data_IF_148423249750
#
_entry.id   IF_148423249750
#
_cell.length_a   1.000
_cell.length_b   1.000
_cell.length_c   1.000
_cell.angle_alpha   90.00
_cell.angle_beta   90.00
_cell.angle_gamma   90.00
#
_symmetry.space_group_name_H-M   'P 1'
#
loop_
_entity.id
_entity.type
_entity.pdbx_description
1 polymer ?
#
# COMPACT_ATOMS: atom_id res chain seq x y z
N UNK A 1 -9.59 3.30 16.31
CA UNK A 1 -9.82 4.11 16.50
C UNK A 1 -11.02 4.95 17.01
N UNK A 2 -11.51 6.32 18.01
CA UNK A 2 -13.14 6.37 17.84
C UNK A 2 -12.72 7.45 18.11
N UNK A 3 -13.78 8.69 17.66
CA UNK A 3 -13.81 9.87 18.40
C UNK A 3 -15.69 10.21 18.17
N UNK A 4 -16.36 11.15 18.95
CA UNK A 4 -17.64 11.10 19.25
C UNK A 4 -17.57 12.37 19.54
N UNK A 5 -18.55 13.37 19.02
CA UNK A 5 -18.98 14.37 19.32
C UNK A 5 -20.65 14.76 19.72
N UNK A 6 -20.52 14.70 21.15
CA UNK A 6 -21.84 14.72 22.01
C UNK A 6 -23.38 14.88 21.37
N UNK A 7 -24.41 14.62 20.98
CA UNK A 7 -25.58 14.89 20.21
C UNK A 7 -25.31 15.09 18.81
N UNK A 8 -24.01 14.95 18.57
CA UNK A 8 -24.33 14.86 16.86
C UNK A 8 -24.07 13.82 16.08
N UNK A 9 -22.25 13.61 16.26
CA UNK A 9 -21.85 11.98 15.61
C UNK A 9 -20.98 11.06 16.21
N UNK A 10 -20.54 10.24 16.05
CA UNK A 10 -19.61 9.75 16.40
C UNK A 10 -18.85 8.78 14.63
N UNK A 11 -17.38 8.94 15.22
CA UNK A 11 -16.51 8.36 13.84
C UNK A 11 -15.65 7.10 14.68
N UNK A 12 -15.69 5.63 14.36
CA UNK A 12 -15.09 4.28 14.96
C UNK A 12 -14.62 3.75 13.82
N UNK A 13 -12.67 3.60 13.50
CA UNK A 13 -12.43 2.84 13.01
C UNK A 13 -12.14 1.52 13.31
N UNK A 14 -12.56 0.22 13.04
CA UNK A 14 -12.12 -0.84 13.64
C UNK A 14 -11.91 -2.27 12.43
N UNK A 15 -10.32 -3.05 12.43
CA UNK A 15 -10.27 -3.38 11.28
C UNK A 15 -9.30 -4.62 12.78
N UNK A 16 -9.91 -5.83 11.85
CA UNK A 16 -9.16 -7.20 12.73
C UNK A 16 -7.63 -6.98 12.16
N UNK A 17 -6.47 -7.04 12.96
CA UNK A 17 -5.33 -7.60 12.49
C UNK A 17 -4.56 -8.51 12.95
N UNK A 18 -4.15 -9.15 12.27
CA UNK A 18 -3.17 -10.52 12.72
C UNK A 18 -1.05 -9.65 13.04
N UNK A 19 -1.11 -9.96 14.17
CA UNK A 19 0.41 -10.02 14.33
C UNK A 19 1.28 -10.71 14.00
N UNK A 20 2.48 -11.24 13.30
CA UNK A 20 3.26 -11.37 12.56
C UNK A 20 4.61 -11.11 12.36
N UNK A 21 5.34 -12.01 12.63
CA UNK A 21 7.09 -11.92 13.02
C UNK A 21 7.21 -11.21 11.53
N UNK A 22 8.39 -10.30 11.64
CA UNK A 22 8.97 -9.60 9.97
C UNK A 22 10.05 -10.54 10.35
N UNK A 23 10.52 -11.12 10.69
CA UNK A 23 12.16 -12.25 10.10
C UNK A 23 13.53 -11.02 10.82
N UNK A 24 13.07 -9.38 11.07
CA UNK A 24 14.16 -8.93 11.31
C UNK A 24 14.45 -8.82 12.72
N UNK A 25 15.58 -9.02 12.82
CA UNK A 25 16.06 -9.35 13.84
C UNK A 25 17.22 -8.27 14.50
N UNK A 26 17.09 -7.89 15.71
CA UNK A 26 17.70 -6.83 16.63
C UNK A 26 18.33 -7.43 17.86
N UNK A 27 19.71 -7.02 18.15
CA UNK A 27 20.39 -7.35 19.04
C UNK A 27 19.88 -7.88 20.96
N UNK A 28 18.91 -6.55 21.12
CA UNK A 28 17.99 -7.27 21.89
C UNK A 28 16.05 -7.30 21.91
N UNK A 29 16.14 -8.08 20.73
CA UNK A 29 14.99 -8.73 20.34
C UNK A 29 14.20 -8.57 18.64
N UNK A 30 13.05 -9.68 18.82
CA UNK A 30 12.59 -9.77 16.84
C UNK A 30 11.61 -8.50 16.99
N UNK A 31 11.71 -8.19 15.80
CA UNK A 31 10.81 -6.98 15.21
C UNK A 31 8.85 -7.81 14.79
N UNK A 32 7.88 -7.50 15.16
CA UNK A 32 7.08 -7.79 15.06
C UNK A 32 5.96 -7.03 14.29
N UNK A 33 5.31 -7.18 13.23
CA UNK A 33 4.65 -6.00 12.26
C UNK A 33 2.86 -6.64 12.15
N UNK A 34 2.23 -6.08 11.84
CA UNK A 34 0.79 -6.11 11.65
C UNK A 34 0.05 -6.70 9.88
N UNK A 35 -0.85 -7.43 9.90
CA UNK A 35 -1.23 -8.09 8.79
C UNK A 35 -2.83 -8.07 8.87
N UNK A 36 -3.01 -6.95 7.93
CA UNK A 36 -4.70 -6.48 7.76
C UNK A 36 -5.26 -7.89 7.33
N UNK A 37 -6.37 -8.14 8.50
CA UNK A 37 -7.70 -9.44 7.85
C UNK A 37 -8.67 -8.93 7.34
N UNK A 38 -9.52 -8.17 8.16
CA UNK A 38 -10.24 -7.14 7.43
C UNK A 38 -10.14 -5.98 6.19
N UNK A 39 -10.79 -6.56 5.48
CA UNK A 39 -10.16 -5.89 3.59
C UNK A 39 -11.26 -5.16 3.65
N UNK A 40 -12.13 -4.40 4.20
CA UNK A 40 -12.89 -3.45 4.11
C UNK A 40 -12.62 -2.04 3.20
N UNK A 41 -13.05 -1.33 2.11
CA UNK A 41 -12.85 0.21 1.63
C UNK A 41 -13.67 0.87 2.69
N UNK A 42 -12.39 1.95 3.27
CA UNK A 42 -12.70 3.47 3.70
C UNK A 42 -13.65 3.86 2.92
N UNK A 43 -14.72 4.80 3.35
CA UNK A 43 -15.17 5.80 2.91
C UNK A 43 -14.64 7.12 2.67
N UNK A 44 -14.08 7.17 1.23
CA UNK A 44 -13.65 8.16 0.77
C UNK A 44 -13.89 9.66 0.43
N UNK A 45 -15.13 9.80 0.84
CA UNK A 45 -15.93 10.97 0.73
C UNK A 45 -16.08 11.46 2.60
N UNK A 46 -15.59 10.70 3.18
CA UNK A 46 -15.17 11.44 4.87
C UNK A 46 -13.61 11.73 5.16
N UNK A 47 -12.66 11.59 4.03
CA UNK A 47 -11.21 11.65 4.30
C UNK A 47 -11.06 12.76 3.34
N UNK A 48 -10.28 14.01 4.46
CA UNK A 48 -9.61 14.69 4.01
C UNK A 48 -8.42 14.38 3.24
N UNK A 49 -7.78 14.19 2.01
CA UNK A 49 -6.83 13.96 1.65
C UNK A 49 -5.55 14.62 1.71
N UNK A 50 -5.92 16.39 1.75
CA UNK A 50 -5.03 16.99 2.34
C UNK A 50 -4.14 17.04 3.20
N UNK A 51 -4.94 16.18 4.50
CA UNK A 51 -4.43 16.19 5.77
C UNK A 51 -3.38 15.14 5.77
N UNK A 52 -3.43 13.84 4.65
CA UNK A 52 -3.03 12.47 4.94
C UNK A 52 -1.06 13.04 4.39
N UNK A 53 -0.48 12.42 4.80
CA UNK A 53 1.11 12.44 4.83
C UNK A 53 1.27 11.50 3.72
N UNK A 54 2.34 11.79 2.85
CA UNK A 54 2.55 10.48 1.62
C UNK A 54 2.46 9.17 1.86
N UNK A 55 3.23 8.91 3.12
CA UNK A 55 3.32 7.49 3.47
C UNK A 55 1.93 7.23 3.87
N UNK A 56 0.75 7.59 4.45
CA UNK A 56 -0.63 7.50 4.90
C UNK A 56 -1.25 7.48 3.52
N UNK A 57 -0.89 7.81 2.70
CA UNK A 57 -1.47 8.20 1.01
C UNK A 57 -1.19 6.66 0.30
N UNK A 58 0.39 6.77 0.84
CA UNK A 58 1.03 4.77 0.14
C UNK A 58 0.02 3.59 1.04
N UNK A 59 0.13 3.83 2.21
CA UNK A 59 -0.49 2.84 2.87
C UNK A 59 -1.96 2.40 3.12
N UNK A 60 -2.42 3.56 1.95
CA UNK A 60 -3.97 3.39 2.13
C UNK A 60 -4.24 3.00 0.68
N UNK A 61 -3.02 2.93 -0.66
CA UNK A 61 -3.20 2.62 -1.75
C UNK A 61 -3.12 1.09 -1.68
N UNK A 62 -2.27 1.09 -1.32
CA UNK A 62 -1.59 -0.71 -0.53
C UNK A 62 -2.56 -1.54 0.05
N UNK A 63 -3.45 -0.84 1.05
CA UNK A 63 -4.47 -1.22 1.72
C UNK A 63 -5.96 -1.61 0.37
N UNK A 64 -6.14 -0.71 -0.44
CA UNK A 64 -7.33 -0.92 -1.77
C UNK A 64 -6.98 -1.53 -2.51
N UNK A 65 -5.60 -2.01 -3.09
CA UNK A 65 -4.64 -3.10 -3.70
C UNK A 65 -5.45 -4.29 -3.45
N UNK A 66 -4.79 -4.36 -2.23
CA UNK A 66 -5.20 -5.65 -1.20
C UNK A 66 -6.47 -5.93 -0.88
N UNK A 67 -7.40 -5.11 -0.93
CA UNK A 67 -8.65 -5.39 -1.14
C UNK A 67 -8.96 -5.24 -2.24
N UNK A 68 -8.82 -4.77 -3.56
CA UNK A 68 -9.44 -5.38 -4.73
C UNK A 68 -8.02 -6.45 -5.54
N UNK A 69 -7.68 -7.12 -4.57
CA UNK A 69 -6.82 -8.72 -5.34
C UNK A 69 -7.76 -9.72 -4.32
N UNK A 70 -7.94 -9.49 -3.23
CA UNK A 70 -8.20 -10.95 -2.32
C UNK A 70 -9.70 -10.86 -2.37
N UNK A 71 -10.68 -9.16 -1.91
CA UNK A 71 -11.77 -9.48 -2.10
C UNK A 71 -12.52 -10.04 -3.63
N UNK A 72 -11.90 -9.19 -4.62
CA UNK A 72 -12.35 -8.80 -5.88
C UNK A 72 -12.36 -10.23 -6.51
N UNK A 73 -11.28 -11.20 -6.19
CA UNK A 73 -11.28 -12.10 -7.26
C UNK A 73 -12.27 -12.70 -6.47
N UNK A 74 -12.45 -12.81 -5.23
CA UNK A 74 -13.43 -14.20 -4.59
C UNK A 74 -15.07 -13.20 -5.08
N UNK A 75 -15.13 -12.09 -5.13
CA UNK A 75 -16.54 -11.07 -5.99
C UNK A 75 -16.89 -12.22 -7.48
N UNK A 76 -15.89 -12.00 -8.02
CA UNK A 76 -15.55 -12.66 -9.55
C UNK A 76 -15.85 -14.06 -9.52
N UNK A 77 -15.56 -14.47 -8.46
CA UNK A 77 -15.80 -16.08 -8.11
C UNK A 77 -17.19 -16.38 -8.05
N UNK A 78 -18.30 -15.37 -7.36
CA UNK A 78 -19.46 -15.59 -6.80
C UNK A 78 -20.08 -15.03 -7.95
N UNK A 79 -19.51 -14.57 -8.82
CA UNK A 79 -20.50 -13.72 -9.99
C UNK A 79 -21.00 -12.46 -9.49
N UNK A 80 -21.10 -11.60 -8.89
CA UNK A 80 -21.41 -10.53 -7.85
C UNK A 80 -20.63 -9.03 -8.46
N UNK A 81 -21.04 -9.30 -9.71
CA UNK A 81 -21.06 -7.93 -10.81
C UNK A 81 -21.01 -7.00 -9.70
N UNK A 82 -22.33 -6.67 -9.33
CA UNK A 82 -22.52 -4.92 -8.78
C UNK A 82 -21.47 -5.09 -7.70
N UNK A 83 -21.39 -5.51 -6.86
CA UNK A 83 -20.40 -5.23 -5.64
C UNK A 83 -18.93 -5.01 -6.20
N UNK A 84 -18.54 -6.53 -6.98
CA UNK A 84 -17.29 -6.19 -7.74
C UNK A 84 -17.08 -4.51 -8.39
N UNK A 85 -17.99 -4.22 -9.48
CA UNK A 85 -18.39 -2.70 -9.66
C UNK A 85 -17.83 -1.42 -8.32
N UNK A 86 -19.14 -1.53 -7.51
CA UNK A 86 -18.94 -0.50 -6.26
C UNK A 86 -17.82 -0.89 -5.56
N UNK A 87 -17.03 -1.68 -5.20
CA UNK A 87 -15.48 -2.20 -4.63
C UNK A 87 -14.62 -1.44 -5.05
N UNK A 88 -14.37 -1.45 -6.66
CA UNK A 88 -13.64 -1.01 -7.42
C UNK A 88 -13.69 0.63 -7.58
N UNK A 89 -15.02 0.73 -7.84
CA UNK A 89 -14.84 2.11 -7.24
C UNK A 89 -14.65 3.52 -5.98
N UNK A 90 -15.24 2.56 -4.99
CA UNK A 90 -14.76 2.64 -3.24
C UNK A 90 -12.92 2.59 -3.38
N UNK A 91 -12.06 2.19 -4.00
CA UNK A 91 -10.90 1.37 -3.71
C UNK A 91 -9.81 2.52 -4.74
N UNK A 92 -10.60 3.67 -5.56
CA UNK A 92 -9.88 4.11 -5.92
C UNK A 92 -8.81 5.21 -5.82
N UNK A 93 -7.31 4.92 -6.84
CA UNK A 93 -5.90 5.16 -6.38
C UNK A 93 -5.86 6.98 -5.92
N UNK A 94 -5.45 7.36 -4.49
CA UNK A 94 -5.38 8.67 -4.45
C UNK A 94 -3.75 9.06 -4.73
N UNK A 95 -3.62 10.21 -5.58
CA UNK A 95 -2.54 10.78 -5.86
C UNK A 95 -1.54 11.44 -4.65
N UNK A 96 -0.41 10.85 -5.32
CA UNK A 96 0.68 11.15 -4.10
C UNK A 96 1.42 12.38 -4.71
N UNK A 97 1.58 13.00 -4.22
CA UNK A 97 2.78 13.84 -4.56
C UNK A 97 3.94 13.73 -4.12
N UNK A 98 4.82 13.89 -4.51
CA UNK A 98 5.99 13.53 -4.21
C UNK A 98 7.28 14.54 -4.37
N UNK A 99 7.85 14.66 -2.66
CA UNK A 99 8.79 15.94 -2.53
C UNK A 99 9.93 15.46 -3.58
N UNK A 100 9.96 16.72 -4.59
CA UNK A 100 11.25 16.86 -5.52
C UNK A 100 12.22 15.79 -4.80
N UNK A 101 12.81 15.96 -3.23
CA UNK A 101 13.76 14.86 -3.03
C UNK A 101 13.95 13.56 -2.93
N UNK A 102 12.42 12.98 -3.50
CA UNK A 102 12.17 11.40 -3.04
C UNK A 102 12.05 11.28 -4.45
N UNK A 103 11.59 12.33 -5.44
CA UNK A 103 11.67 11.88 -6.85
C UNK A 103 12.94 11.79 -7.37
N UNK A 104 14.13 12.86 -6.73
CA UNK A 104 15.27 12.38 -7.39
C UNK A 104 15.93 11.11 -6.82
N UNK A 105 15.66 10.73 -5.60
CA UNK A 105 16.26 9.92 -5.16
C UNK A 105 15.76 8.46 -5.79
N UNK A 106 14.36 8.22 -6.64
CA UNK A 106 13.96 7.08 -7.21
C UNK A 106 14.42 6.87 -8.40
N UNK A 107 14.69 8.25 -9.04
CA UNK A 107 15.11 7.96 -10.83
C UNK A 107 16.89 8.19 -10.44
N UNK A 108 17.17 8.55 -9.33
CA UNK A 108 19.01 8.06 -9.14
C UNK A 108 18.96 6.38 -8.80
N UNK A 109 17.97 6.07 -8.26
CA UNK A 109 18.03 4.42 -7.74
C UNK A 109 17.76 4.17 -9.08
N UNK A 110 17.03 4.15 -9.57
CA UNK A 110 16.45 3.55 -11.02
C UNK A 110 17.67 3.63 -12.39
N UNK A 111 18.65 4.83 -12.11
CA UNK A 111 19.68 5.18 -13.30
C UNK A 111 21.23 3.89 -13.11
N UNK A 112 20.88 4.20 -11.32
CA UNK A 112 22.40 2.95 -11.31
C UNK A 112 21.80 1.58 -11.21
N UNK A 113 20.76 1.09 -10.69
CA UNK A 113 20.18 -0.12 -11.32
C UNK A 113 20.52 -0.54 -13.17
N UNK A 114 20.54 0.69 -13.88
CA UNK A 114 20.49 0.38 -15.40
C UNK A 114 22.15 0.36 -15.38
N UNK A 115 22.54 0.89 -15.20
CA UNK A 115 24.58 0.96 -15.14
C UNK A 115 25.35 -0.50 -14.43
N UNK A 116 24.14 -0.59 -13.59
CA UNK A 116 24.71 -2.00 -13.06
C UNK A 116 24.66 -3.16 -13.81
N UNK A 117 23.04 -3.16 -14.27
CA UNK A 117 23.21 -4.18 -15.35
C UNK A 117 23.30 -4.38 -16.94
N UNK A 118 24.11 -3.23 -17.29
CA UNK A 118 24.85 -2.81 -18.47
C UNK A 118 26.60 -3.62 -17.94
N UNK A 119 27.28 -2.87 -17.11
CA UNK A 119 28.42 -3.10 -16.56
C UNK A 119 28.38 -5.13 -16.58
N UNK A 120 27.57 -5.69 -15.86
CA UNK A 120 27.61 -7.04 -15.87
C UNK A 120 27.42 -7.61 -17.08
N UNK A 121 26.18 -7.27 -18.18
CA UNK A 121 26.12 -7.61 -19.17
C UNK A 121 27.78 -7.62 -20.36
N UNK A 122 28.19 -6.21 -20.25
CA UNK A 122 29.76 -6.23 -20.74
C UNK A 122 30.72 -7.08 -19.96
N UNK A 123 30.76 -7.43 -18.75
CA UNK A 123 31.99 -8.44 -18.43
C UNK A 123 31.27 -9.83 -18.08
N UNK A 124 30.28 -10.23 -18.50
CA UNK A 124 29.77 -11.70 -19.30
C UNK A 124 30.49 -11.63 -21.07
N UNK A 125 29.90 -11.02 -21.24
CA UNK A 125 30.34 -10.64 -22.52
C UNK A 125 31.82 -11.23 -22.75
N UNK A 126 32.80 -10.32 -22.16
CA UNK A 126 34.55 -9.94 -22.43
C UNK A 126 34.62 -11.58 -22.06
N UNK A 127 34.38 -12.35 -20.89
CA UNK A 127 34.45 -13.41 -20.68
C UNK A 127 34.28 -14.47 -21.36
N UNK A 128 33.47 -14.26 -22.52
CA UNK A 128 33.15 -15.33 -23.34
C UNK A 128 33.97 -15.32 -24.72
N UNK A 129 34.96 -14.07 -25.26
CA UNK A 129 35.74 -14.34 -25.77
C UNK A 129 37.08 -14.40 -25.37
#
# INVERSE_FOLDING_TARGET
PAYYKPSEFGIRLGSVIEVIDTEKRHPTGSFLAFNDISLVPYDMKLIDTSALSTQEKRWLNKYNAAIRHTVGEELKKKLSTNAFFWMMNQTGHIIEYFPESEYRKHNNANSQWHWSLLSMAIAIFGMLL
#
